data_IF_812210373459
#
_entry.id   IF_812210373459
#
_cell.length_a   1.000
_cell.length_b   1.000
_cell.length_c   1.000
_cell.angle_alpha   90.00
_cell.angle_beta   90.00
_cell.angle_gamma   90.00
#
_symmetry.space_group_name_H-M   'P 1'
#
loop_
_entity.id
_entity.type
_entity.pdbx_description
1 polymer ?
#
# COMPACT_ATOMS: atom_id res chain seq x y z
N UNK A 1 65.81 61.01 -32.91
CA UNK A 1 64.79 59.56 -33.28
C UNK A 1 65.33 58.36 -32.38
N UNK A 2 66.71 58.01 -31.90
CA UNK A 2 67.11 57.03 -31.43
C UNK A 2 66.06 57.41 -29.98
N UNK A 3 65.86 58.06 -29.44
CA UNK A 3 65.44 58.41 -27.84
C UNK A 3 63.57 57.89 -28.13
N UNK A 4 63.15 58.11 -29.68
CA UNK A 4 61.88 58.36 -29.61
C UNK A 4 61.31 56.87 -29.42
N UNK A 5 62.21 55.80 -30.32
CA UNK A 5 62.11 54.51 -30.35
C UNK A 5 62.24 53.47 -29.13
N UNK A 6 63.20 53.94 -28.37
CA UNK A 6 63.50 53.12 -26.60
C UNK A 6 62.54 53.67 -25.96
N UNK A 7 61.58 54.61 -25.87
CA UNK A 7 60.56 54.91 -24.67
C UNK A 7 59.37 54.02 -25.95
N UNK A 8 59.45 54.24 -26.70
CA UNK A 8 58.00 52.85 -27.35
C UNK A 8 58.30 52.18 -27.28
N UNK A 9 59.11 51.46 -27.76
CA UNK A 9 59.60 50.09 -27.01
C UNK A 9 59.61 49.46 -25.57
N UNK A 10 59.47 50.40 -24.35
CA UNK A 10 59.80 50.20 -23.09
C UNK A 10 57.92 50.56 -22.80
N UNK A 11 57.16 51.53 -23.19
CA UNK A 11 56.28 51.49 -23.26
C UNK A 11 55.27 50.14 -23.79
N UNK A 12 55.68 49.29 -24.59
CA UNK A 12 55.15 48.25 -25.23
C UNK A 12 55.53 47.35 -24.59
N UNK A 13 57.12 47.36 -24.15
CA UNK A 13 57.37 45.85 -23.01
C UNK A 13 56.61 46.14 -21.58
N UNK A 14 56.13 47.22 -21.29
CA UNK A 14 55.68 47.30 -20.24
C UNK A 14 53.79 46.93 -20.22
N UNK A 15 53.30 47.48 -21.07
CA UNK A 15 52.10 47.24 -21.78
C UNK A 15 51.81 45.52 -22.08
N UNK A 16 52.67 44.59 -22.46
CA UNK A 16 52.75 43.11 -22.62
C UNK A 16 52.97 42.49 -21.51
N UNK A 17 53.29 43.37 -20.30
CA UNK A 17 53.97 42.40 -18.79
C UNK A 17 52.56 43.04 -18.46
N UNK A 18 52.13 44.10 -18.46
CA UNK A 18 50.43 44.45 -17.74
C UNK A 18 49.25 43.33 -18.06
N UNK A 19 49.43 43.10 -19.72
CA UNK A 19 48.52 42.24 -19.84
C UNK A 19 49.49 40.90 -19.60
N UNK A 20 50.26 40.28 -19.53
CA UNK A 20 50.49 38.73 -19.20
C UNK A 20 50.35 38.72 -17.68
N UNK A 21 50.47 39.90 -16.91
CA UNK A 21 50.10 39.63 -15.61
C UNK A 21 48.26 39.77 -15.63
N UNK A 22 47.52 40.34 -15.96
CA UNK A 22 46.47 40.35 -15.86
C UNK A 22 45.63 39.25 -16.54
N UNK A 23 45.93 38.43 -17.81
CA UNK A 23 46.13 37.09 -17.93
C UNK A 23 46.20 36.04 -17.50
N UNK A 24 46.92 36.16 -16.10
CA UNK A 24 47.40 35.10 -15.36
C UNK A 24 46.18 34.73 -13.76
N UNK A 25 45.84 35.71 -13.79
CA UNK A 25 44.52 36.07 -12.73
C UNK A 25 43.43 35.42 -13.18
N UNK A 26 43.23 34.39 -12.22
CA UNK A 26 42.06 33.11 -12.58
C UNK A 26 41.36 33.62 -11.25
N UNK A 27 39.50 33.71 -10.99
CA UNK A 27 38.90 34.01 -10.11
C UNK A 27 38.11 32.30 -9.86
N UNK A 28 37.76 31.71 -8.61
CA UNK A 28 37.14 30.50 -8.60
C UNK A 28 36.06 31.24 -7.95
N UNK A 29 34.74 30.52 -8.28
CA UNK A 29 33.59 31.11 -7.35
C UNK A 29 33.02 29.80 -6.42
N UNK A 30 32.44 30.23 -5.45
CA UNK A 30 32.17 29.19 -4.39
C UNK A 30 31.57 27.84 -4.73
N UNK A 31 31.00 28.06 -6.00
CA UNK A 31 30.18 27.07 -6.68
C UNK A 31 30.70 26.19 -7.92
N UNK A 32 32.17 26.55 -8.15
CA UNK A 32 32.56 25.65 -9.03
C UNK A 32 34.01 25.39 -8.91
N UNK A 33 34.44 24.14 -9.48
CA UNK A 33 35.76 23.57 -9.30
C UNK A 33 36.91 24.08 -10.46
N UNK A 34 37.55 24.44 -10.56
CA UNK A 34 38.54 25.27 -11.85
C UNK A 34 39.48 23.94 -12.13
N UNK A 35 39.66 23.82 -13.13
CA UNK A 35 40.21 22.52 -13.35
C UNK A 35 41.50 23.81 -14.64
N UNK A 36 42.58 23.87 -14.52
CA UNK A 36 43.73 24.02 -15.10
C UNK A 36 44.33 23.12 -15.63
N UNK A 37 44.48 23.23 -17.15
CA UNK A 37 44.94 22.13 -17.80
C UNK A 37 45.78 22.38 -18.70
N UNK A 38 47.39 22.25 -18.80
CA UNK A 38 48.22 22.31 -19.17
C UNK A 38 48.05 21.43 -20.69
N UNK A 39 48.36 21.38 -22.02
CA UNK A 39 48.54 20.89 -23.14
C UNK A 39 47.50 19.97 -23.54
N UNK A 40 45.96 19.79 -22.70
CA UNK A 40 45.08 19.18 -22.92
C UNK A 40 45.34 18.20 -21.77
N UNK A 41 45.75 18.02 -20.89
CA UNK A 41 45.83 17.37 -19.43
C UNK A 41 45.62 18.28 -18.22
N UNK A 42 45.04 17.28 -17.48
CA UNK A 42 44.56 18.51 -16.31
C UNK A 42 45.69 18.33 -15.37
N UNK A 43 46.72 19.56 -14.47
CA UNK A 43 47.17 19.49 -14.28
C UNK A 43 47.01 19.73 -12.52
N UNK A 44 45.79 20.79 -12.59
CA UNK A 44 45.83 20.66 -11.05
C UNK A 44 44.20 21.08 -11.04
N UNK A 45 43.66 20.83 -9.88
CA UNK A 45 41.72 21.45 -9.82
C UNK A 45 42.40 22.44 -8.26
N UNK A 46 41.67 23.31 -8.52
CA UNK A 46 41.38 23.99 -7.63
C UNK A 46 39.64 24.05 -7.03
N UNK A 47 39.40 23.52 -5.93
CA UNK A 47 38.25 23.30 -5.39
C UNK A 47 38.02 24.83 -4.09
N UNK A 48 38.99 25.14 -3.82
CA UNK A 48 38.93 26.85 -3.03
C UNK A 48 38.41 27.90 -3.70
N UNK A 49 37.47 28.72 -3.34
CA UNK A 49 37.06 29.91 -3.93
C UNK A 49 38.34 30.82 -3.50
N UNK A 50 38.45 31.91 -4.46
CA UNK A 50 39.18 32.81 -4.29
C UNK A 50 40.37 32.94 -5.82
N UNK A 51 41.41 33.97 -5.55
CA UNK A 51 42.29 34.04 -6.93
C UNK A 51 42.67 33.39 -6.57
N UNK A 52 43.61 32.49 -8.18
CA UNK A 52 44.43 31.46 -8.32
C UNK A 52 45.32 32.23 -9.61
N UNK A 53 46.31 31.58 -9.64
CA UNK A 53 47.36 32.20 -10.85
C UNK A 53 47.30 30.84 -11.39
N UNK A 54 47.37 31.04 -13.03
CA UNK A 54 47.43 30.34 -13.84
C UNK A 54 48.92 31.22 -14.93
N UNK A 55 49.61 30.58 -15.99
CA UNK A 55 50.59 30.55 -17.00
C UNK A 55 49.66 30.80 -18.17
N UNK A 56 49.93 32.31 -18.41
CA UNK A 56 49.33 32.71 -19.35
C UNK A 56 49.84 32.06 -21.05
N UNK A 57 49.11 31.89 -21.58
CA UNK A 57 49.46 30.87 -23.06
C UNK A 57 49.46 29.56 -23.13
N UNK A 58 50.34 29.34 -21.85
CA UNK A 58 50.33 27.57 -21.55
C UNK A 58 49.44 26.70 -21.17
N UNK A 59 48.88 27.13 -19.99
CA UNK A 59 47.49 26.59 -19.00
C UNK A 59 46.26 27.28 -19.73
N UNK A 60 45.36 26.37 -19.82
CA UNK A 60 43.50 27.13 -20.11
C UNK A 60 43.09 26.45 -18.82
N UNK A 61 41.89 27.08 -18.87
CA UNK A 61 41.48 27.04 -17.48
C UNK A 61 39.32 26.73 -18.09
N UNK A 62 39.10 25.59 -17.05
CA UNK A 62 37.40 25.11 -16.90
C UNK A 62 36.90 24.93 -16.06
N UNK A 63 35.45 25.18 -16.10
CA UNK A 63 34.77 25.16 -14.83
C UNK A 63 34.17 24.26 -14.63
N UNK A 64 34.11 23.68 -13.35
CA UNK A 64 33.01 22.24 -13.59
C UNK A 64 32.07 23.12 -12.41
N UNK A 65 30.61 22.08 -12.02
CA UNK A 65 29.99 22.92 -11.21
C UNK A 65 29.93 21.82 -9.87
N UNK A 66 30.36 22.89 -8.94
CA UNK A 66 30.37 21.87 -7.57
C UNK A 66 29.14 21.53 -6.88
N UNK A 67 28.19 22.21 -7.17
CA UNK A 67 26.13 22.09 -6.61
C UNK A 67 25.29 20.56 -7.20
N UNK A 68 25.07 20.80 -6.60
CA UNK A 68 23.88 19.60 -6.90
C UNK A 68 23.30 19.53 -8.18
N UNK A 69 23.00 18.90 -9.06
CA UNK A 69 22.74 18.88 -10.19
C UNK A 69 21.48 18.01 -10.59
N UNK A 70 20.38 18.27 -11.43
CA UNK A 70 19.38 17.29 -11.70
C UNK A 70 19.37 17.01 -13.25
N UNK A 71 19.17 15.92 -12.98
CA UNK A 71 18.91 15.03 -14.86
C UNK A 71 17.57 14.49 -14.70
N UNK A 72 17.20 14.74 -15.52
CA UNK A 72 15.40 14.69 -16.11
C UNK A 72 15.56 13.55 -17.17
N UNK A 73 15.94 12.44 -16.79
CA UNK A 73 15.67 10.93 -17.68
C UNK A 73 14.51 11.04 -18.80
N UNK A 74 14.60 10.78 -19.81
CA UNK A 74 13.09 10.27 -20.64
C UNK A 74 12.07 9.49 -20.34
N UNK A 75 11.20 9.80 -20.31
CA UNK A 75 10.06 8.37 -20.05
C UNK A 75 10.40 7.71 -21.00
N UNK A 76 10.64 6.36 -20.49
CA UNK A 76 10.74 5.02 -21.72
C UNK A 76 9.95 3.60 -21.30
N UNK A 77 9.31 2.93 -21.93
CA UNK A 77 9.10 1.81 -22.00
C UNK A 77 9.87 0.83 -20.83
N UNK A 78 8.88 0.12 -20.04
CA UNK A 78 9.82 -0.62 -19.52
C UNK A 78 8.55 -1.92 -18.86
N UNK A 79 8.75 -3.44 -19.28
CA UNK A 79 8.44 -4.58 -19.18
C UNK A 79 8.29 -4.94 -17.12
N UNK A 80 6.94 -4.87 -16.74
CA UNK A 80 7.30 -5.64 -15.42
C UNK A 80 7.32 -7.61 -15.72
N UNK A 81 7.25 -8.22 -14.41
CA UNK A 81 7.78 -9.51 -14.91
C UNK A 81 6.51 -10.04 -14.82
N UNK A 82 5.35 -9.63 -14.70
CA UNK A 82 3.98 -9.98 -15.30
C UNK A 82 4.00 -9.51 -16.76
N UNK A 83 4.88 -9.55 -17.41
CA UNK A 83 4.88 -8.82 -18.85
C UNK A 83 3.75 -7.95 -19.24
N UNK A 84 3.58 -7.14 -18.16
CA UNK A 84 3.00 -5.53 -18.77
C UNK A 84 4.00 -4.37 -19.03
N UNK A 85 3.17 -3.96 -19.88
CA UNK A 85 3.98 -2.52 -20.31
C UNK A 85 3.68 -1.15 -19.32
N UNK A 86 4.64 -0.81 -18.67
CA UNK A 86 4.49 0.77 -18.01
C UNK A 86 5.02 1.65 -18.61
N UNK A 87 5.15 2.90 -18.63
CA UNK A 87 5.75 3.74 -19.08
C UNK A 87 6.41 4.49 -17.46
N UNK A 88 7.68 4.36 -17.69
CA UNK A 88 8.80 5.13 -16.35
C UNK A 88 8.91 6.50 -16.70
N UNK A 89 8.68 7.51 -16.15
CA UNK A 89 9.56 8.74 -15.77
C UNK A 89 9.84 9.12 -14.89
N UNK A 90 11.39 9.74 -14.47
CA UNK A 90 11.97 9.59 -12.95
C UNK A 90 12.73 10.98 -12.94
N UNK A 91 13.94 11.28 -12.33
CA UNK A 91 14.93 11.81 -12.37
C UNK A 91 15.99 11.42 -11.55
N UNK A 92 16.61 12.25 -11.66
CA UNK A 92 18.28 11.86 -10.58
C UNK A 92 18.91 13.09 -10.45
N UNK A 93 19.26 13.44 -8.96
CA UNK A 93 19.98 14.41 -8.01
C UNK A 93 21.89 13.63 -8.19
N UNK A 94 22.37 14.37 -8.68
CA UNK A 94 23.92 13.86 -8.54
C UNK A 94 24.77 14.99 -8.57
N UNK A 95 25.85 14.83 -8.25
CA UNK A 95 26.93 15.72 -7.92
C UNK A 95 28.40 14.94 -8.44
N UNK A 96 29.46 16.31 -8.57
CA UNK A 96 30.41 16.06 -9.42
C UNK A 96 31.39 15.48 -8.09
N UNK A 97 31.92 14.42 -7.02
CA UNK A 97 32.49 14.33 -6.26
C UNK A 97 34.26 14.02 -6.25
N UNK A 98 34.45 13.82 -7.71
CA UNK A 98 35.97 13.88 -7.67
C UNK A 98 35.99 14.35 -9.62
N UNK A 99 36.37 16.07 -9.22
CA UNK A 99 36.25 16.36 -10.69
C UNK A 99 37.66 15.99 -11.56
N UNK A 100 38.70 15.79 -10.69
CA UNK A 100 39.60 14.67 -11.38
C UNK A 100 39.48 13.36 -13.01
N UNK A 101 38.93 12.62 -11.53
CA UNK A 101 39.01 11.68 -12.43
C UNK A 101 37.20 12.27 -13.44
N UNK A 102 36.30 13.00 -13.22
CA UNK A 102 35.34 13.43 -13.93
C UNK A 102 35.91 13.76 -15.07
N UNK A 103 36.87 14.46 -15.06
CA UNK A 103 37.76 15.37 -15.95
C UNK A 103 38.65 13.92 -17.07
N UNK A 104 39.42 13.41 -16.60
CA UNK A 104 39.97 12.55 -16.89
C UNK A 104 39.33 11.31 -18.19
N UNK A 105 37.89 10.68 -17.65
CA UNK A 105 36.86 10.21 -18.01
C UNK A 105 35.85 10.31 -18.90
N UNK A 106 35.28 11.59 -18.49
CA UNK A 106 34.40 12.67 -19.53
C UNK A 106 34.53 14.01 -19.89
N UNK A 107 35.83 13.93 -19.85
CA UNK A 107 36.80 15.04 -20.51
C UNK A 107 35.92 16.35 -20.16
N UNK A 108 35.65 16.33 -18.55
CA UNK A 108 35.27 17.73 -18.29
C UNK A 108 33.46 18.05 -18.83
N UNK A 109 32.93 17.19 -19.92
CA UNK A 109 32.06 17.47 -20.05
C UNK A 109 30.49 16.71 -19.57
N UNK A 110 30.04 17.63 -18.73
CA UNK A 110 28.51 17.45 -18.31
C UNK A 110 27.82 16.58 -18.87
N UNK A 111 27.32 17.08 -20.14
CA UNK A 111 26.38 16.23 -21.06
C UNK A 111 27.17 15.00 -21.30
N UNK A 112 28.53 14.62 -21.44
CA UNK A 112 28.61 13.47 -21.41
C UNK A 112 28.61 12.34 -19.32
N UNK A 113 28.72 13.07 -18.82
CA UNK A 113 27.97 12.64 -17.16
C UNK A 113 26.98 12.07 -17.31
N UNK A 114 25.76 12.79 -17.67
CA UNK A 114 24.64 12.56 -18.12
C UNK A 114 23.92 11.32 -18.65
N UNK A 115 24.71 11.56 -20.18
CA UNK A 115 24.85 10.30 -20.85
C UNK A 115 25.33 8.76 -19.97
N UNK A 116 26.17 8.57 -19.10
CA UNK A 116 26.30 7.85 -18.50
C UNK A 116 25.84 7.39 -17.17
N UNK A 117 25.27 8.47 -16.45
CA UNK A 117 23.99 8.78 -15.48
C UNK A 117 22.62 7.70 -16.44
N UNK A 118 22.05 8.55 -17.22
CA UNK A 118 21.04 8.08 -18.42
C UNK A 118 21.31 6.57 -18.52
N UNK A 119 22.64 6.05 -18.87
CA UNK A 119 22.43 4.70 -18.92
C UNK A 119 22.15 3.63 -17.81
N UNK A 120 23.26 4.05 -17.06
CA UNK A 120 23.35 3.14 -15.81
C UNK A 120 21.43 3.41 -15.01
N UNK A 121 20.79 4.44 -14.78
CA UNK A 121 20.02 4.55 -14.49
C UNK A 121 18.97 3.95 -14.89
N UNK A 122 18.74 4.14 -16.19
CA UNK A 122 17.55 3.16 -17.13
C UNK A 122 18.15 1.73 -17.15
N UNK A 123 19.07 1.15 -17.11
CA UNK A 123 19.67 0.01 -16.61
C UNK A 123 19.49 -0.56 -15.42
N UNK A 124 19.42 0.32 -14.42
CA UNK A 124 19.29 -0.29 -13.37
C UNK A 124 17.40 -0.22 -13.07
N UNK A 125 16.70 0.45 -13.52
CA UNK A 125 15.21 1.03 -12.96
C UNK A 125 14.66 -0.40 -14.00
N UNK A 126 15.30 -0.27 -15.27
CA UNK A 126 14.94 -1.90 -15.75
C UNK A 126 14.75 -3.02 -15.55
N UNK A 127 15.97 -3.11 -14.51
CA UNK A 127 15.92 -4.80 -13.59
C UNK A 127 15.20 -4.58 -13.23
N UNK A 128 14.90 -3.79 -12.22
CA UNK A 128 14.17 -3.60 -10.45
C UNK A 128 12.76 -3.43 -11.15
N UNK A 129 12.41 -3.22 -11.95
CA UNK A 129 10.85 -3.05 -12.84
C UNK A 129 10.75 -4.87 -13.35
N UNK A 130 11.67 -5.27 -14.27
CA UNK A 130 11.18 -6.49 -14.53
C UNK A 130 11.46 -7.72 -13.39
N UNK A 131 11.79 -7.32 -12.73
CA UNK A 131 12.39 -7.92 -11.08
C UNK A 131 10.57 -7.95 -10.67
N UNK A 132 9.63 -7.32 -10.87
CA UNK A 132 8.51 -6.67 -9.61
C UNK A 132 7.38 -7.31 -11.04
N UNK A 133 6.01 -7.57 -9.95
CA UNK A 133 4.80 -7.32 -10.66
C UNK A 133 4.44 -5.90 -10.67
N UNK A 134 3.34 -5.69 -11.46
CA UNK A 134 2.77 -4.36 -12.04
C UNK A 134 2.56 -3.98 -10.18
N UNK A 135 1.55 -4.73 -9.40
CA UNK A 135 1.15 -4.25 -8.36
C UNK A 135 1.74 -3.94 -7.60
N UNK A 136 2.88 -4.96 -7.34
CA UNK A 136 4.27 -4.52 -6.90
C UNK A 136 5.04 -3.38 -7.26
N UNK A 137 4.73 -2.39 -8.53
CA UNK A 137 5.69 -1.50 -8.42
C UNK A 137 5.02 -0.43 -8.60
N UNK A 138 3.48 -0.34 -8.46
CA UNK A 138 2.54 0.46 -7.80
C UNK A 138 2.56 0.81 -6.35
N UNK A 139 2.56 -0.47 -5.52
CA UNK A 139 3.11 -0.41 -4.44
C UNK A 139 4.65 0.23 -3.34
N UNK A 140 5.24 -0.11 -4.23
CA UNK A 140 6.80 0.36 -3.85
C UNK A 140 7.01 1.63 -4.11
N UNK A 141 6.01 2.46 -4.63
CA UNK A 141 6.32 3.94 -5.33
C UNK A 141 6.64 4.65 -3.92
N UNK A 142 6.23 4.41 -2.89
CA UNK A 142 6.43 5.14 -1.69
C UNK A 142 8.30 4.87 -1.11
N UNK A 143 9.36 5.19 -2.57
CA UNK A 143 11.05 4.87 -2.06
C UNK A 143 11.32 3.41 -2.11
N UNK A 144 10.42 2.10 -2.15
CA UNK A 144 11.58 1.06 -2.42
C UNK A 144 11.53 0.97 -3.68
N UNK A 145 11.66 1.16 -4.64
CA UNK A 145 12.14 1.06 -6.11
C UNK A 145 13.10 2.31 -6.21
N UNK A 146 13.14 3.52 -5.47
CA UNK A 146 14.32 4.43 -5.50
C UNK A 146 15.19 3.53 -4.87
N UNK A 147 15.53 3.37 -4.07
CA UNK A 147 16.27 2.64 -2.75
C UNK A 147 17.04 1.39 -3.55
N UNK A 148 16.14 0.15 -4.46
CA UNK A 148 16.58 -0.91 -5.13
C UNK A 148 17.24 -0.29 -6.62
N UNK A 149 16.95 0.80 -7.17
CA UNK A 149 17.71 1.18 -8.31
C UNK A 149 19.38 2.12 -7.82
N UNK A 150 19.03 2.51 -6.75
CA UNK A 150 20.62 2.96 -5.88
C UNK A 150 21.20 2.06 -5.79
N UNK A 151 20.64 1.33 -5.07
CA UNK A 151 21.62 0.06 -5.03
C UNK A 151 22.26 -0.70 -5.79
N UNK A 152 20.98 -1.03 -7.37
CA UNK A 152 21.47 -1.45 -7.88
C UNK A 152 22.77 -1.32 -9.02
N UNK A 153 22.62 0.61 -8.82
CA UNK A 153 23.86 1.04 -9.26
C UNK A 153 25.43 1.30 -8.50
N UNK A 154 25.23 1.54 -6.87
CA UNK A 154 25.97 1.10 -6.48
C UNK A 154 27.06 2.29 -6.44
N UNK A 155 28.41 1.42 -6.95
CA UNK A 155 29.42 2.71 -6.74
C UNK A 155 30.05 2.27 -7.99
N UNK A 156 28.74 1.75 -9.07
CA UNK A 156 29.06 2.12 -10.41
C UNK A 156 30.22 3.56 -11.24
N UNK A 157 29.14 4.42 -10.28
CA UNK A 157 29.51 6.13 -10.96
C UNK A 157 31.05 6.20 -10.77
N UNK A 158 31.36 5.73 -9.26
CA UNK A 158 32.78 6.33 -8.56
C UNK A 158 34.07 6.32 -9.57
N UNK A 159 33.98 5.33 -10.89
CA UNK A 159 34.93 5.17 -11.70
C UNK A 159 34.74 6.65 -12.99
N UNK A 160 33.79 7.40 -12.36
CA UNK A 160 33.74 8.35 -13.75
C UNK A 160 33.65 9.89 -12.45
N UNK A 161 34.20 9.99 -11.47
CA UNK A 161 33.82 10.91 -10.46
C UNK A 161 32.76 11.57 -10.14
N UNK A 162 31.45 10.96 -10.46
CA UNK A 162 30.40 11.12 -10.25
C UNK A 162 29.64 10.29 -8.41
N UNK A 163 28.94 10.80 -8.14
CA UNK A 163 28.16 10.22 -7.23
C UNK A 163 26.59 10.78 -7.14
N UNK A 164 26.08 9.75 -7.20
CA UNK A 164 24.66 9.89 -7.61
C UNK A 164 23.86 10.39 -5.74
N UNK A 165 22.70 11.10 -5.30
CA UNK A 165 22.93 11.48 -4.27
C UNK A 165 20.97 10.85 -4.28
N UNK A 166 20.68 11.22 -4.76
CA UNK A 166 18.85 10.64 -5.47
C UNK A 166 18.26 9.93 -6.47
N UNK A 167 17.55 9.31 -6.59
CA UNK A 167 16.77 8.97 -7.68
C UNK A 167 15.19 9.17 -7.44
N UNK A 168 14.42 9.79 -7.96
CA UNK A 168 13.01 9.72 -7.79
C UNK A 168 12.29 9.04 -8.83
N UNK A 169 10.92 8.34 -8.80
CA UNK A 169 10.32 8.78 -9.86
C UNK A 169 8.95 9.44 -9.63
N UNK A 170 8.97 10.36 -11.22
CA UNK A 170 7.88 11.07 -11.14
C UNK A 170 6.63 10.36 -11.49
N UNK A 171 6.57 9.41 -12.60
CA UNK A 171 5.52 8.74 -12.88
C UNK A 171 5.32 7.82 -13.51
N UNK A 172 4.56 6.60 -12.70
CA UNK A 172 4.59 5.42 -13.25
C UNK A 172 3.35 5.45 -14.38
N UNK A 173 3.42 5.21 -15.28
CA UNK A 173 1.58 4.97 -15.93
C UNK A 173 1.65 3.48 -16.75
N UNK A 174 0.39 3.68 -17.66
CA UNK A 174 0.26 2.67 -18.74
C UNK A 174 0.41 3.27 -19.81
N UNK A 175 0.83 2.48 -21.24
CA UNK A 175 0.98 2.99 -22.50
C UNK A 175 -0.86 3.57 -22.86
N UNK A 176 -0.58 4.75 -23.16
CA UNK A 176 -1.99 5.16 -23.37
C UNK A 176 -3.16 3.81 -24.34
N UNK A 177 -2.48 3.32 -25.55
CA UNK A 177 -3.19 2.10 -26.44
C UNK A 177 -4.18 1.62 -26.04
N UNK A 178 -3.47 1.10 -24.40
CA UNK A 178 -4.26 0.23 -23.64
C UNK A 178 -4.68 0.10 -22.55
N UNK A 179 -5.04 1.58 -22.05
CA UNK A 179 -4.72 2.13 -20.84
C UNK A 179 -6.61 1.74 -20.27
N UNK A 180 -7.17 1.89 -21.16
CA UNK A 180 -8.80 1.61 -20.95
C UNK A 180 -9.31 0.38 -20.81
N UNK A 181 -8.92 -0.55 -21.63
CA UNK A 181 -9.06 -2.53 -21.65
C UNK A 181 -8.21 -2.62 -20.14
N UNK A 182 -7.10 -2.20 -19.83
CA UNK A 182 -6.18 -2.29 -18.52
C UNK A 182 -7.19 -1.86 -17.32
N UNK A 183 -7.90 -0.93 -17.54
CA UNK A 183 -8.45 -0.16 -16.02
C UNK A 183 -9.47 -1.04 -15.97
N UNK A 184 -10.79 -1.83 -17.34
CA UNK A 184 -11.64 -1.92 -16.83
C UNK A 184 -11.23 -3.35 -16.58
N UNK A 185 -10.41 -4.37 -17.17
CA UNK A 185 -10.14 -5.20 -16.53
C UNK A 185 -9.84 -5.93 -15.08
N UNK A 186 -8.78 -4.49 -14.55
CA UNK A 186 -8.69 -4.60 -12.85
C UNK A 186 -10.15 -4.04 -12.66
N UNK A 187 -10.55 -3.39 -12.91
CA UNK A 187 -12.09 -2.71 -11.97
C UNK A 187 -12.50 -4.04 -11.77
N UNK A 188 -12.86 -5.04 -12.91
CA UNK A 188 -13.78 -6.16 -12.91
C UNK A 188 -13.05 -7.04 -12.04
N UNK A 189 -11.71 -7.46 -12.23
CA UNK A 189 -10.99 -8.19 -10.96
C UNK A 189 -11.00 -7.70 -9.53
N UNK A 190 -11.13 -6.71 -9.29
CA UNK A 190 -11.71 -6.07 -8.47
C UNK A 190 -12.63 -6.59 -7.88
N UNK A 191 -13.69 -6.08 -8.29
CA UNK A 191 -14.72 -6.34 -8.41
C UNK A 191 -15.44 -7.97 -7.88
N UNK A 192 -14.79 -8.68 -8.67
CA UNK A 192 -14.56 -10.39 -8.70
C UNK A 192 -14.00 -10.80 -6.94
N UNK A 193 -12.61 -10.46 -6.85
CA UNK A 193 -12.34 -10.18 -5.21
C UNK A 193 -14.04 -9.81 -4.04
N UNK A 194 -13.78 -8.37 -4.33
CA UNK A 194 -14.93 -7.65 -2.94
C UNK A 194 -16.21 -8.59 -2.97
N UNK A 195 -16.63 -9.27 -4.75
CA UNK A 195 -17.75 -9.92 -4.34
C UNK A 195 -17.71 -11.44 -3.58
N UNK A 196 -15.99 -12.24 -3.97
CA UNK A 196 -16.01 -13.30 -3.46
C UNK A 196 -15.68 -12.98 -1.89
N UNK A 197 -15.34 -12.22 -1.21
CA UNK A 197 -15.17 -11.77 0.60
C UNK A 197 -16.92 -11.31 0.28
N UNK A 198 -17.51 -10.71 -0.03
CA UNK A 198 -19.00 -10.12 0.37
C UNK A 198 -19.46 -11.98 0.42
N UNK A 199 -19.00 -12.73 -0.61
CA UNK A 199 -19.91 -14.48 -0.38
C UNK A 199 -19.45 -14.95 0.66
N UNK A 200 -18.29 -15.05 0.81
CA UNK A 200 -17.44 -15.09 2.06
C UNK A 200 -18.41 -14.92 3.87
N UNK A 201 -17.96 -13.83 3.42
CA UNK A 201 -19.00 -13.01 4.95
C UNK A 201 -20.33 -13.31 4.96
N UNK A 202 -20.85 -13.22 3.99
CA UNK A 202 -22.28 -14.11 4.43
C UNK A 202 -22.72 -15.36 4.67
N UNK A 203 -21.89 -16.19 3.56
CA UNK A 203 -21.90 -17.37 4.13
C UNK A 203 -21.06 -17.90 5.70
N UNK A 204 -20.05 -17.64 6.02
CA UNK A 204 -19.90 -17.40 7.89
C UNK A 204 -21.29 -16.67 8.66
N UNK A 205 -21.55 -15.49 8.17
CA UNK A 205 -22.99 -15.12 9.07
C UNK A 205 -23.76 -15.84 8.73
N UNK A 206 -24.65 -16.50 7.50
CA UNK A 206 -25.51 -17.77 8.10
C UNK A 206 -24.82 -19.14 8.83
N UNK A 207 -23.90 -18.97 8.75
CA UNK A 207 -23.26 -20.28 9.56
C UNK A 207 -23.41 -19.82 11.13
N UNK A 208 -23.49 -18.69 11.35
CA UNK A 208 -23.32 -18.23 13.14
C UNK A 208 -24.48 -18.33 13.07
N UNK A 209 -25.72 -17.38 12.20
CA UNK A 209 -26.95 -17.08 12.75
C UNK A 209 -27.87 -18.86 12.96
N UNK A 210 -27.36 -19.70 12.29
CA UNK A 210 -27.52 -20.81 12.33
C UNK A 210 -26.78 -22.09 13.57
N UNK A 211 -26.20 -21.49 14.11
CA UNK A 211 -26.12 -22.01 15.16
C UNK A 211 -26.33 -21.38 16.16
N UNK A 212 -26.35 -19.95 16.26
CA UNK A 212 -27.37 -19.35 17.55
C UNK A 212 -28.44 -19.96 17.18
N UNK A 213 -29.24 -19.71 16.27
CA UNK A 213 -30.52 -20.06 15.96
C UNK A 213 -30.67 -21.55 16.66
N UNK A 214 -30.12 -22.60 16.18
CA UNK A 214 -29.83 -23.73 17.09
C UNK A 214 -30.03 -23.91 18.34
N UNK A 215 -28.83 -23.01 19.43
CA UNK A 215 -28.80 -23.15 20.29
C UNK A 215 -29.51 -23.00 21.37
N UNK A 216 -30.71 -21.58 20.27
CA UNK A 216 -31.60 -20.39 21.30
C UNK A 216 -32.81 -22.02 21.43
N UNK A 217 -33.01 -22.59 20.12
CA UNK A 217 -33.82 -23.57 20.10
C UNK A 217 -33.57 -24.47 21.19
N UNK A 218 -32.58 -25.20 20.89
CA UNK A 218 -32.65 -26.08 22.31
C UNK A 218 -32.74 -25.33 23.87
N UNK A 219 -32.37 -24.52 24.09
CA UNK A 219 -32.17 -23.38 25.15
C UNK A 219 -34.37 -23.45 25.50
N UNK A 220 -34.91 -23.02 24.51
CA UNK A 220 -35.93 -23.19 24.54
C UNK A 220 -36.57 -24.54 25.00
N UNK A 221 -36.44 -25.41 23.83
CA UNK A 221 -37.02 -26.72 24.38
C UNK A 221 -36.84 -27.67 25.45
N UNK A 222 -35.38 -27.07 26.27
CA UNK A 222 -35.01 -27.59 27.63
C UNK A 222 -36.28 -26.68 28.73
N UNK A 223 -36.00 -25.30 28.57
CA UNK A 223 -37.56 -24.81 29.21
C UNK A 223 -38.44 -24.77 29.55
N UNK A 224 -38.77 -25.36 28.13
CA UNK A 224 -40.54 -26.02 28.04
C UNK A 224 -40.41 -27.35 28.84
N UNK A 225 -39.47 -28.52 28.25
CA UNK A 225 -39.14 -29.61 29.65
C UNK A 225 -39.27 -29.04 30.71
N UNK A 226 -38.56 -28.16 31.15
CA UNK A 226 -38.63 -28.61 32.56
C UNK A 226 -40.04 -27.56 33.23
N UNK A 227 -40.95 -26.88 32.39
CA UNK A 227 -41.77 -25.78 32.61
C UNK A 227 -42.94 -27.72 32.98
N UNK A 228 -43.08 -28.05 32.19
CA UNK A 228 -43.77 -29.48 31.64
C UNK A 228 -43.63 -30.36 32.94
N UNK A 229 -42.07 -30.98 33.18
CA UNK A 229 -41.82 -31.58 34.55
C UNK A 229 -42.19 -30.82 35.51
N UNK A 230 -42.25 -29.67 35.75
CA UNK A 230 -42.86 -29.07 37.29
C UNK A 230 -44.20 -28.84 37.09
N UNK A 231 -44.41 -28.43 35.81
CA UNK A 231 -46.00 -28.60 36.30
C UNK A 231 -46.92 -30.10 36.29
N UNK A 232 -46.16 -31.10 35.91
CA UNK A 232 -46.47 -32.74 36.31
C UNK A 232 -46.14 -33.20 37.54
N UNK A 233 -45.34 -32.69 38.23
CA UNK A 233 -44.65 -32.86 40.04
C UNK A 233 -45.91 -31.97 40.76
N UNK A 234 -46.10 -30.57 39.65
CA UNK A 234 -47.44 -30.01 40.22
C UNK A 234 -48.96 -30.78 40.46
N UNK A 235 -49.16 -31.36 39.37
CA UNK A 235 -50.31 -31.91 38.90
C UNK A 235 -50.05 -32.96 40.41
N UNK A 236 -48.91 -33.69 40.03
CA UNK A 236 -48.82 -34.91 40.86
C UNK A 236 -48.79 -34.53 42.68
N UNK A 237 -48.17 -33.47 42.67
CA UNK A 237 -48.84 -33.31 44.43
C UNK A 237 -50.02 -32.53 44.69
N UNK A 238 -50.68 -31.89 43.60
CA UNK A 238 -52.21 -31.88 43.80
C UNK A 238 -53.19 -33.22 43.96
N UNK A 239 -52.62 -34.19 42.98
CA UNK A 239 -53.73 -34.91 42.85
C UNK A 239 -53.30 -35.98 44.42
N UNK A 240 -52.48 -35.90 45.09
CA UNK A 240 -52.03 -37.03 46.21
C UNK A 240 -52.95 -35.85 47.26
N UNK A 241 -52.88 -34.68 47.39
CA UNK A 241 -53.34 -33.68 48.49
C UNK A 241 -55.40 -34.18 48.19
N UNK A 242 -55.55 -34.01 47.17
CA UNK A 242 -57.27 -34.70 46.67
C UNK A 242 -57.40 -36.31 47.22
N UNK A 243 -56.43 -36.75 47.20
CA UNK A 243 -56.78 -38.35 47.35
C UNK A 243 -56.51 -38.59 48.77
N UNK A 244 -55.92 -37.99 49.59
CA UNK A 244 -56.02 -37.71 50.96
C UNK A 244 -56.90 -37.25 51.16
N UNK A 245 -57.58 -36.20 50.85
CA UNK A 245 -58.61 -35.33 51.66
C UNK A 245 -60.05 -35.84 51.32
N UNK A 246 -59.67 -36.88 50.20
CA UNK A 246 -61.28 -37.24 49.43
C UNK A 246 -61.60 -38.96 49.44
N UNK A 247 -60.59 -39.51 50.11
CA UNK A 247 -60.29 -41.12 50.75
C UNK A 247 -61.22 -41.92 51.33
N UNK A 248 -62.45 -41.12 51.43
CA UNK A 248 -63.17 -41.32 52.58
C UNK A 248 -64.39 -41.95 51.44
N UNK A 249 -65.28 -43.06 51.69
CA UNK A 249 -65.95 -43.66 50.37
C UNK A 249 -67.12 -42.34 49.85
N UNK A 250 -67.59 -41.43 50.97
CA UNK A 250 -68.58 -41.01 50.94
C UNK A 250 -68.42 -39.66 49.65
N UNK A 251 -67.03 -39.00 49.92
CA UNK A 251 -66.73 -38.13 49.47
C UNK A 251 -65.89 -38.22 47.87
N UNK A 252 -65.68 -39.70 47.03
CA UNK A 252 -65.28 -40.55 46.29
C UNK A 252 -65.98 -39.60 45.21
N UNK A 253 -67.57 -40.44 44.95
CA UNK A 253 -68.22 -40.20 44.04
C UNK A 253 -68.51 -38.53 43.89
N UNK A 254 -68.33 -37.54 45.08
CA UNK A 254 -68.39 -36.00 44.55
C UNK A 254 -67.03 -35.73 43.86
N UNK A 255 -65.87 -36.49 44.33
CA UNK A 255 -64.44 -36.32 43.32
C UNK A 255 -64.72 -36.39 41.85
N UNK A 256 -65.50 -37.70 41.70
CA UNK A 256 -65.61 -38.26 40.45
C UNK A 256 -66.00 -37.77 39.36
N UNK A 257 -67.29 -36.87 40.37
CA UNK A 257 -68.31 -36.27 39.57
C UNK A 257 -67.20 -34.66 38.89
N UNK A 258 -66.76 -34.06 40.21
CA UNK A 258 -66.19 -32.82 39.73
C UNK A 258 -64.81 -32.98 38.78
N UNK A 259 -64.24 -33.99 38.60
CA UNK A 259 -62.98 -34.01 37.90
C UNK A 259 -63.48 -35.03 36.59
N UNK A 260 -65.11 -35.18 36.25
CA UNK A 260 -65.52 -34.96 34.79
C UNK A 260 -66.37 -34.01 34.55
N UNK A 261 -66.41 -33.06 35.20
CA UNK A 261 -66.73 -31.81 34.90
C UNK A 261 -65.94 -31.08 34.51
N UNK A 262 -64.56 -31.23 34.84
CA UNK A 262 -63.63 -30.65 34.29
C UNK A 262 -62.82 -30.83 33.39
N UNK A 263 -62.69 -32.26 33.20
CA UNK A 263 -62.49 -33.03 31.48
C UNK A 263 -63.20 -32.61 30.63
N UNK A 264 -64.78 -32.45 30.89
CA UNK A 264 -65.71 -31.49 30.00
C UNK A 264 -65.28 -30.51 29.79
N UNK A 265 -65.40 -29.64 30.83
CA UNK A 265 -64.62 -28.24 30.26
C UNK A 265 -63.47 -27.92 29.59
N UNK A 266 -62.53 -28.91 30.12
CA UNK A 266 -61.32 -28.65 29.28
C UNK A 266 -61.48 -29.50 27.74
N UNK A 267 -62.14 -30.39 27.58
CA UNK A 267 -62.58 -31.31 26.07
C UNK A 267 -63.32 -30.01 25.07
N UNK A 268 -63.71 -29.13 25.82
CA UNK A 268 -64.80 -28.35 24.79
C UNK A 268 -64.01 -26.85 25.15
N UNK A 269 -62.90 -26.57 25.46
CA UNK A 269 -62.18 -25.64 24.90
C UNK A 269 -61.55 -25.58 23.64
N UNK A 270 -62.07 -24.35 22.90
CA UNK A 270 -61.58 -24.66 21.21
C UNK A 270 -62.77 -24.01 20.69
N UNK A 271 -62.80 -23.68 19.32
CA UNK A 271 -63.97 -23.74 18.02
C UNK A 271 -64.23 -24.83 17.33
N UNK A 272 -65.28 -25.39 17.31
CA UNK A 272 -65.83 -26.35 16.40
C UNK A 272 -65.18 -27.69 16.80
N UNK A 273 -65.23 -27.86 18.56
CA UNK A 273 -65.43 -29.24 18.86
C UNK A 273 -67.21 -29.73 19.25
N UNK A 274 -67.13 -31.26 18.64
CA UNK A 274 -68.11 -32.04 18.80
C UNK A 274 -67.95 -33.05 20.01
N UNK A 275 -68.70 -32.81 20.91
CA UNK A 275 -68.45 -33.86 21.84
C UNK A 275 -69.68 -35.02 21.69
N UNK A 276 -69.20 -36.38 21.52
CA UNK A 276 -70.62 -37.61 21.74
C UNK A 276 -70.44 -38.35 23.04
N UNK A 277 -71.61 -37.63 23.80
CA UNK A 277 -71.27 -38.86 24.57
C UNK A 277 -72.45 -39.92 25.06
N UNK A 278 -71.84 -40.79 25.45
CA UNK A 278 -72.79 -41.72 25.39
C UNK A 278 -73.64 -41.42 26.67
N UNK A 279 -75.02 -42.55 26.03
CA UNK A 279 -76.42 -42.17 27.52
C UNK A 279 -76.19 -42.56 28.37
N UNK A 280 -75.40 -43.50 29.11
CA UNK A 280 -75.23 -44.06 30.33
C UNK A 280 -73.97 -43.29 31.04
N UNK A 281 -73.09 -42.07 30.26
CA UNK A 281 -72.19 -41.39 30.90
C UNK A 281 -72.93 -40.80 32.16
N UNK A 282 -71.98 -40.87 32.93
CA UNK A 282 -72.26 -39.77 34.40
C UNK A 282 -72.30 -38.49 33.89
N UNK A 283 -71.61 -37.98 32.81
CA UNK A 283 -72.23 -36.47 32.45
C UNK A 283 -73.37 -36.50 31.29
N UNK A 284 -73.54 -37.26 30.86
CA UNK A 284 -75.23 -37.22 30.01
C UNK A 284 -76.16 -37.09 30.88
N UNK A 285 -75.96 -37.95 32.15
CA UNK A 285 -76.98 -38.25 32.69
C UNK A 285 -77.19 -36.64 34.20
N UNK A 286 -76.40 -36.02 33.72
CA UNK A 286 -76.21 -34.77 34.33
C UNK A 286 -77.31 -33.34 33.49
N UNK A 287 -77.11 -33.82 32.20
CA UNK A 287 -77.64 -32.96 31.27
C UNK A 287 -79.38 -33.30 31.25
N UNK A 288 -79.79 -34.94 31.89
CA UNK A 288 -80.98 -35.57 31.95
C UNK A 288 -81.69 -35.62 32.96
N UNK A 289 -81.27 -34.32 33.53
CA UNK A 289 -81.75 -34.27 35.31
C UNK A 289 -82.09 -35.42 36.28
N UNK A 290 -81.17 -36.11 35.99
CA UNK A 290 -81.38 -37.44 36.86
C UNK A 290 -80.45 -37.52 37.79
#
# INVERSE_FOLDING_TARGET
RQRQMCIRDRLIGVSAVVVAVGASVTVTQQNEYKLIRQFGKVDRVISSSGISFKIPFIESTQSLPKETLLYDLAASDVITKDKKTMISDSYVLWKISDPLKFAQTLNSSVESGESRINTAVYNATKNAISSMSQDQVITSRDGELSDMVMEAIGTNMDQYGIELLKFETKQLDLPDDNKEAVYERMISERDNIAATYKAEGNSEAKVIRNKTDKEVAIQISDAKKQAEILEAEGEQEYMKILAQAYGEEDRSEFYSFVRSLDALKTSMKGEDKTVILSADSPIAQIFEGK
#
